data_IF_209121613168
#
_entry.id   IF_209121613168
#
_cell.length_a   1.000
_cell.length_b   1.000
_cell.length_c   1.000
_cell.angle_alpha   90.00
_cell.angle_beta   90.00
_cell.angle_gamma   90.00
#
_symmetry.space_group_name_H-M   'P 1'
#
loop_
_entity.id
_entity.type
_entity.pdbx_description
1 polymer ?
#
# COMPACT_ATOMS: atom_id res chain seq x y z
N UNK A 1 -3.04 11.52 -23.21
CA UNK A 1 -2.63 10.57 -22.69
C UNK A 1 -1.50 11.52 -21.99
N UNK A 2 -1.21 12.14 -22.65
CA UNK A 2 0.15 12.97 -21.81
C UNK A 2 -0.41 13.36 -20.34
N UNK A 3 -1.61 14.10 -20.41
CA UNK A 3 -1.98 14.74 -19.11
C UNK A 3 -2.15 13.83 -17.68
N UNK A 4 -2.85 12.59 -18.23
CA UNK A 4 -3.03 11.62 -17.12
C UNK A 4 -1.64 10.99 -16.63
N UNK A 5 -0.76 10.76 -17.22
CA UNK A 5 0.23 10.30 -17.22
C UNK A 5 1.21 10.96 -16.44
N UNK A 6 1.35 12.32 -16.34
CA UNK A 6 1.66 13.62 -15.60
C UNK A 6 1.06 13.93 -14.62
N UNK A 7 -0.63 13.91 -14.00
CA UNK A 7 -1.09 13.58 -12.72
C UNK A 7 -0.96 12.61 -12.14
N UNK A 8 -0.79 11.45 -12.72
CA UNK A 8 -0.25 10.26 -11.99
C UNK A 8 1.02 10.19 -11.66
N UNK A 9 1.97 10.83 -12.14
CA UNK A 9 3.50 10.86 -12.11
C UNK A 9 3.41 12.12 -10.78
N UNK A 10 2.55 13.06 -10.65
CA UNK A 10 2.87 13.84 -9.35
C UNK A 10 2.06 13.91 -8.62
N UNK A 11 0.99 12.83 -9.19
CA UNK A 11 0.35 12.06 -7.55
C UNK A 11 1.19 10.97 -6.86
N UNK A 12 2.42 10.11 -7.57
CA UNK A 12 2.75 9.59 -6.82
C UNK A 12 4.32 10.12 -5.46
N UNK A 13 4.66 11.31 -6.59
CA UNK A 13 5.72 11.96 -6.27
C UNK A 13 5.12 12.71 -5.03
N UNK A 14 4.43 13.45 -4.87
CA UNK A 14 3.28 13.52 -3.83
C UNK A 14 3.36 12.40 -2.70
N UNK A 15 2.36 11.51 -3.03
CA UNK A 15 2.56 10.48 -2.56
C UNK A 15 3.99 9.83 -1.61
N UNK A 16 4.73 9.52 -2.57
CA UNK A 16 5.83 9.23 -1.63
C UNK A 16 6.59 10.22 -1.18
N UNK A 17 6.88 11.93 -1.37
CA UNK A 17 7.48 12.85 -0.25
C UNK A 17 6.41 12.88 0.88
N UNK A 18 5.13 12.78 1.07
CA UNK A 18 4.61 12.46 2.39
C UNK A 18 4.74 11.27 2.75
N UNK A 19 4.87 10.10 2.37
CA UNK A 19 4.68 9.20 3.21
C UNK A 19 6.41 8.11 3.44
N UNK A 20 7.28 8.64 2.91
CA UNK A 20 8.73 8.38 3.25
C UNK A 20 9.05 9.41 3.86
N UNK A 21 8.49 10.27 3.98
CA UNK A 21 8.60 11.70 5.13
C UNK A 21 8.77 11.52 6.47
N UNK A 22 9.61 11.60 7.93
CA UNK A 22 9.33 11.05 9.10
C UNK A 22 9.38 9.65 9.62
N UNK A 23 9.85 8.96 8.30
CA UNK A 23 9.14 7.21 8.57
C UNK A 23 9.91 6.07 9.61
N UNK A 24 11.06 7.47 10.30
CA UNK A 24 11.55 6.61 11.42
C UNK A 24 11.82 7.93 12.76
N UNK A 25 10.56 8.62 12.61
CA UNK A 25 10.96 9.58 13.35
C UNK A 25 10.43 9.38 15.00
N UNK A 26 9.49 8.10 14.97
CA UNK A 26 8.97 7.77 16.56
C UNK A 26 9.40 5.85 17.19
N UNK A 27 9.92 5.92 17.52
CA UNK A 27 9.69 4.63 18.14
C UNK A 27 8.47 3.51 17.42
N UNK A 28 8.89 2.14 17.32
CA UNK A 28 7.87 1.26 17.03
C UNK A 28 6.40 1.12 18.63
N UNK A 29 5.59 1.28 17.94
CA UNK A 29 4.86 1.40 18.83
C UNK A 29 3.27 -0.02 18.53
N UNK A 30 2.49 0.65 19.59
CA UNK A 30 0.72 -0.61 19.63
C UNK A 30 1.58 -1.98 19.41
N UNK A 31 1.02 -2.36 18.01
CA UNK A 31 0.74 -3.99 17.61
C UNK A 31 2.31 -3.68 16.44
N UNK A 32 3.66 -2.90 16.45
CA UNK A 32 4.35 -2.68 15.51
C UNK A 32 5.30 -3.99 16.46
N UNK A 33 5.65 -3.73 17.53
CA UNK A 33 6.80 -4.54 18.23
C UNK A 33 6.49 -6.26 18.35
N UNK A 34 4.92 -6.70 17.95
CA UNK A 34 4.62 -7.85 18.21
C UNK A 34 4.79 -8.23 16.60
N UNK A 35 4.41 -7.64 15.20
CA UNK A 35 4.80 -8.19 13.99
C UNK A 35 6.51 -8.34 13.91
N UNK A 36 7.11 -7.72 14.51
CA UNK A 36 8.81 -7.75 14.72
C UNK A 36 8.97 -8.56 15.38
N UNK A 37 8.49 -9.27 16.36
CA UNK A 37 9.05 -9.92 17.33
C UNK A 37 8.64 -11.45 16.79
N UNK A 38 7.61 -11.65 15.94
CA UNK A 38 7.00 -12.73 15.60
C UNK A 38 7.58 -13.07 14.07
N UNK A 39 8.35 -11.83 13.25
CA UNK A 39 9.06 -12.01 11.96
C UNK A 39 10.55 -12.55 12.08
N UNK A 40 10.97 -12.24 13.22
CA UNK A 40 12.28 -13.18 13.73
C UNK A 40 12.35 -14.31 14.60
N UNK A 41 11.38 -14.91 15.13
CA UNK A 41 11.00 -16.30 15.81
C UNK A 41 11.60 -17.54 14.72
N UNK A 42 12.27 -18.35 15.05
CA UNK A 42 12.27 -19.59 14.18
C UNK A 42 11.48 -20.08 13.85
N UNK A 43 11.51 -21.08 12.51
CA UNK A 43 10.13 -21.22 11.22
C UNK A 43 9.23 -21.57 12.27
N UNK A 44 9.74 -22.63 13.25
CA UNK A 44 8.33 -23.35 13.96
C UNK A 44 7.37 -22.67 14.58
N UNK A 45 7.95 -21.59 15.37
CA UNK A 45 6.96 -20.60 16.43
C UNK A 45 6.40 -19.56 15.34
N UNK A 46 7.23 -19.09 14.05
CA UNK A 46 6.65 -18.24 13.23
C UNK A 46 5.44 -19.15 12.93
N UNK A 47 5.33 -19.93 12.33
CA UNK A 47 3.91 -20.77 11.67
C UNK A 47 3.12 -20.96 12.32
N UNK A 48 3.71 -21.46 14.13
CA UNK A 48 2.46 -22.08 14.58
C UNK A 48 1.49 -21.07 15.28
N UNK A 49 2.67 -19.48 15.20
CA UNK A 49 1.45 -18.08 15.43
C UNK A 49 0.69 -17.69 14.03
N UNK A 50 1.29 -18.43 13.10
CA UNK A 50 0.42 -17.86 11.91
C UNK A 50 -1.21 -18.59 11.87
N UNK A 51 -0.86 -19.81 12.53
CA UNK A 51 -2.32 -20.36 12.13
C UNK A 51 -3.59 -20.19 13.36
N UNK A 52 -3.00 -19.41 14.34
CA UNK A 52 -3.60 -18.39 15.40
C UNK A 52 -4.08 -17.34 15.32
N UNK A 53 -3.20 -16.54 14.55
CA UNK A 53 -3.03 -15.01 13.96
C UNK A 53 -4.71 -14.77 13.47
N UNK A 54 -5.50 -13.78 13.40
CA UNK A 54 -6.83 -13.53 12.83
C UNK A 54 -6.23 -12.48 11.44
N UNK A 55 -5.01 -11.95 11.52
CA UNK A 55 -4.11 -11.09 10.32
C UNK A 55 -4.05 -12.03 9.33
N UNK A 56 -3.94 -11.86 8.19
CA UNK A 56 -3.45 -12.21 6.94
C UNK A 56 -2.37 -12.52 6.92
N UNK A 57 -1.63 -13.92 6.55
CA UNK A 57 -0.18 -14.30 7.32
C UNK A 57 0.93 -13.61 6.35
N UNK A 58 0.64 -12.91 4.69
CA UNK A 58 1.11 -12.75 3.47
C UNK A 58 1.95 -11.42 4.06
N UNK A 59 1.91 -10.56 4.77
CA UNK A 59 2.16 -9.44 5.60
C UNK A 59 3.61 -9.63 6.51
N UNK A 60 3.53 -10.68 7.40
CA UNK A 60 4.20 -11.02 8.69
C UNK A 60 5.42 -12.02 7.51
N UNK A 61 5.02 -12.68 6.41
CA UNK A 61 5.81 -13.57 5.69
C UNK A 61 6.84 -12.46 4.92
N UNK A 62 6.00 -11.31 4.29
CA UNK A 62 6.77 -10.34 3.75
C UNK A 62 7.59 -9.43 4.74
N UNK A 63 7.43 -9.33 5.85
CA UNK A 63 8.41 -8.59 7.42
C UNK A 63 9.34 -9.77 7.50
N UNK A 64 8.91 -10.97 8.05
CA UNK A 64 10.10 -11.80 7.80
C UNK A 64 11.15 -11.62 6.84
N UNK A 65 11.04 -11.58 5.63
CA UNK A 65 11.97 -12.04 4.04
C UNK A 65 12.38 -10.56 4.48
N UNK A 66 12.24 -9.18 4.70
CA UNK A 66 12.35 -7.93 4.87
C UNK A 66 13.54 -7.53 5.61
N UNK A 67 13.59 -8.29 7.09
CA UNK A 67 13.73 -7.78 8.40
C UNK A 67 15.83 -8.95 7.82
N UNK A 68 15.34 -9.51 7.34
CA UNK A 68 16.68 -10.40 6.95
C UNK A 68 17.81 -9.75 6.08
N UNK A 69 16.89 -8.45 5.10
CA UNK A 69 17.88 -8.05 4.10
C UNK A 69 18.44 -6.30 4.73
N UNK A 70 17.40 -5.85 5.27
CA UNK A 70 17.67 -4.58 5.84
C UNK A 70 18.41 -4.18 7.66
N UNK A 71 18.59 -3.29 7.52
CA UNK A 71 19.33 -2.54 8.46
C UNK A 71 17.83 -2.41 9.84
N UNK A 72 17.83 -2.66 10.92
CA UNK A 72 17.03 -2.66 11.85
C UNK A 72 17.37 -0.96 12.48
N UNK A 73 16.12 -0.50 11.82
CA UNK A 73 15.81 0.78 12.29
C UNK A 73 14.29 0.91 11.54
N UNK A 74 13.46 1.57 12.46
CA UNK A 74 12.42 2.27 12.22
C UNK A 74 11.67 2.91 10.63
N UNK A 75 12.70 3.39 10.05
CA UNK A 75 12.78 3.91 8.88
C UNK A 75 12.33 2.64 7.70
N UNK A 76 13.79 1.66 7.97
CA UNK A 76 13.49 0.32 7.11
C UNK A 76 12.54 -0.27 7.65
N UNK A 77 12.34 -0.96 8.42
CA UNK A 77 10.93 -1.86 8.78
C UNK A 77 9.93 -1.18 8.30
N UNK A 78 9.25 -0.02 8.36
CA UNK A 78 8.26 0.62 7.68
C UNK A 78 8.19 0.83 6.55
N UNK A 79 9.31 0.92 5.39
CA UNK A 79 9.46 0.95 4.24
C UNK A 79 8.56 0.63 3.07
N UNK A 80 8.18 -0.97 4.08
CA UNK A 80 7.13 -1.77 2.59
C UNK A 80 5.79 -0.93 3.16
N UNK A 81 5.58 -1.11 4.02
CA UNK A 81 4.11 0.03 4.39
C UNK A 81 3.96 1.10 3.84
N UNK A 82 5.39 1.90 3.44
CA UNK A 82 4.53 3.29 3.04
C UNK A 82 4.96 3.10 1.23
N UNK A 83 6.19 2.05 0.90
CA UNK A 83 5.61 1.63 -0.26
C UNK A 83 4.28 1.24 -1.33
N UNK A 84 3.83 0.40 -0.51
CA UNK A 84 2.30 -0.43 -0.90
C UNK A 84 1.60 1.05 -0.30
N UNK A 85 1.37 1.64 0.24
CA UNK A 85 0.49 3.00 0.64
C UNK A 85 0.68 3.41 -1.02
N UNK A 86 2.03 4.31 -1.40
CA UNK A 86 2.16 4.71 -2.61
C UNK A 86 1.82 3.96 -3.77
N UNK A 87 2.31 2.97 -3.99
CA UNK A 87 1.75 2.36 -5.47
C UNK A 87 0.29 2.20 -5.21
N UNK A 88 -0.63 2.00 -4.29
CA UNK A 88 -2.09 1.95 -4.29
C UNK A 88 -2.70 3.28 -4.93
N UNK A 89 -1.89 4.59 -4.85
CA UNK A 89 -2.35 5.68 -5.77
C UNK A 89 -2.55 4.88 -7.51
N UNK A 90 -1.95 4.44 -8.22
CA UNK A 90 -2.39 3.68 -9.59
C UNK A 90 -3.28 3.18 -9.85
N UNK A 91 -3.74 2.50 -9.09
CA UNK A 91 -4.54 1.11 -9.49
C UNK A 91 -5.92 2.03 -9.00
N UNK A 92 -5.96 2.90 -7.96
CA UNK A 92 -6.73 3.85 -7.34
C UNK A 92 -7.31 5.04 -8.29
N UNK A 93 -6.38 5.24 -8.74
CA UNK A 93 -6.31 6.42 -10.19
C UNK A 93 -6.76 6.07 -11.44
N UNK A 94 -6.49 4.36 -11.52
CA UNK A 94 -7.64 3.93 -13.18
C UNK A 94 -8.41 3.50 -12.79
N UNK A 95 -8.91 2.97 -11.09
CA UNK A 95 -10.09 2.64 -10.82
C UNK A 95 -11.16 3.97 -11.07
N UNK A 96 -10.72 5.16 -10.62
CA UNK A 96 -11.41 6.53 -10.71
C UNK A 96 -11.87 6.67 -12.31
N UNK A 97 -10.98 6.88 -12.94
CA UNK A 97 -10.53 7.34 -13.83
C UNK A 97 -11.92 6.32 -14.77
N UNK A 98 -12.26 5.42 -14.66
CA UNK A 98 -12.49 4.47 -15.47
C UNK A 98 -14.39 4.32 -14.61
N UNK A 99 -14.20 5.26 -13.80
CA UNK A 99 -16.21 5.50 -13.46
C UNK A 99 -16.50 6.74 -13.75
N UNK A 100 -15.24 8.14 -13.48
CA UNK A 100 -15.74 9.25 -13.80
C UNK A 100 -14.65 9.86 -14.26
N UNK A 101 -13.81 9.26 -15.35
CA UNK A 101 -12.91 10.62 -15.74
C UNK A 101 -11.94 10.91 -15.15
N UNK A 102 -11.09 11.78 -15.81
CA UNK A 102 -9.33 12.20 -15.11
C UNK A 102 -10.43 12.85 -13.77
N UNK A 103 -11.18 14.02 -13.98
CA UNK A 103 -11.17 15.08 -12.52
C UNK A 103 -11.91 13.83 -11.97
N UNK A 104 -12.38 13.26 -11.59
CA UNK A 104 -12.55 12.14 -10.52
C UNK A 104 -11.40 11.16 -10.15
N UNK A 105 -11.06 11.05 -11.33
CA UNK A 105 -8.87 10.33 -11.24
C UNK A 105 -8.23 10.80 -10.26
N UNK A 106 -8.03 12.53 -10.26
CA UNK A 106 -7.35 13.54 -9.81
C UNK A 106 -7.97 13.16 -8.46
N UNK A 107 -9.18 14.02 -7.87
CA UNK A 107 -9.53 14.08 -6.95
C UNK A 107 -9.41 12.71 -6.10
N UNK A 108 -9.85 11.72 -6.22
CA UNK A 108 -9.65 10.37 -5.83
C UNK A 108 -7.84 10.09 -5.20
N UNK A 109 -7.13 10.32 -6.35
CA UNK A 109 -5.96 10.11 -5.96
C UNK A 109 -5.11 11.42 -4.64
N UNK A 110 -6.03 12.51 -4.80
CA UNK A 110 -5.92 13.52 -3.86
C UNK A 110 -6.01 13.46 -2.34
N UNK A 111 -7.45 12.94 -2.41
CA UNK A 111 -8.31 12.77 -1.10
C UNK A 111 -7.30 11.28 -0.60
N UNK A 112 -7.05 10.36 -1.35
CA UNK A 112 -6.24 9.25 -0.64
C UNK A 112 -4.88 9.58 -0.40
N UNK A 113 -4.55 10.38 -1.23
CA UNK A 113 -2.88 10.66 -0.81
C UNK A 113 -2.60 11.65 0.66
N UNK A 114 -3.99 12.51 0.82
CA UNK A 114 -3.75 13.88 1.50
C UNK A 114 -4.29 13.06 3.15
N UNK A 115 -5.11 12.20 2.65
CA UNK A 115 -5.79 11.09 3.75
C UNK A 115 -5.06 10.88 5.37
N UNK A 116 -5.33 11.43 6.58
CA UNK A 116 -4.66 11.36 7.21
C UNK A 116 -4.17 9.80 7.77
N UNK A 117 -5.31 8.98 7.72
CA UNK A 117 -5.11 7.51 7.99
C UNK A 117 -4.32 6.73 7.04
N UNK A 118 -4.59 7.05 5.83
CA UNK A 118 -3.22 6.50 4.66
C UNK A 118 -1.47 6.92 5.40
N UNK A 119 -1.36 8.05 5.85
CA UNK A 119 -0.24 8.70 6.29
C UNK A 119 -0.01 7.73 7.45
N UNK A 120 -1.01 7.32 8.75
CA UNK A 120 -0.51 6.38 9.99
C UNK A 120 -0.38 5.17 9.50
N UNK A 121 -1.46 4.63 8.39
CA UNK A 121 -1.35 3.60 7.87
C UNK A 121 0.11 3.02 7.36
N UNK A 122 0.46 4.26 6.54
CA UNK A 122 2.12 3.90 5.89
C UNK A 122 3.09 4.08 6.82
N UNK A 123 2.93 4.55 8.05
CA UNK A 123 4.03 4.59 8.99
C UNK A 123 3.50 3.23 10.27
N UNK A 124 3.29 2.51 9.73
CA UNK A 124 2.92 1.35 11.16
C UNK A 124 3.55 0.40 10.24
N UNK A 125 4.35 -0.69 11.27
CA UNK A 125 4.35 -2.07 10.49
C UNK A 125 3.40 -2.94 10.43
N UNK A 126 2.60 -2.44 9.84
CA UNK A 126 1.64 -3.54 9.86
C UNK A 126 1.22 -3.45 9.19
N UNK A 127 -0.08 -4.52 8.17
CA UNK A 127 -0.46 -5.41 6.77
C UNK A 127 -1.84 -4.47 6.16
N UNK A 128 -2.14 -3.23 6.72
CA UNK A 128 -3.09 -2.32 6.40
C UNK A 128 -2.61 -1.70 4.84
N UNK A 129 -1.52 -1.42 4.75
CA UNK A 129 -1.13 -0.67 3.61
C UNK A 129 -1.34 -1.27 2.24
N UNK A 130 -0.24 -3.17 2.58
CA UNK A 130 -1.19 -4.18 1.46
C UNK A 130 -2.31 -4.20 1.61
N UNK A 131 -2.96 -4.60 2.19
CA UNK A 131 -4.42 -5.22 2.30
C UNK A 131 -5.13 -4.28 1.59
N UNK A 132 -4.78 -2.83 1.40
CA UNK A 132 -5.54 -1.85 0.66
C UNK A 132 -4.88 -1.52 -0.36
N UNK A 133 -3.75 -1.88 -1.01
CA UNK A 133 -3.43 -2.00 -2.20
C UNK A 133 -4.01 -3.10 -3.06
N UNK A 134 -4.14 -4.37 -2.42
CA UNK A 134 -4.59 -5.72 -2.97
C UNK A 134 -6.18 -5.69 -3.21
N UNK A 135 -6.79 -4.85 -2.23
CA UNK A 135 -8.26 -4.16 -2.52
C UNK A 135 -8.70 -3.53 -3.91
N UNK A 136 -8.01 -2.22 -3.77
CA UNK A 136 -7.76 -1.65 -4.95
C UNK A 136 -7.92 -2.33 -6.26
N UNK A 137 -6.26 -3.28 -6.32
CA UNK A 137 -6.11 -4.23 -7.13
C UNK A 137 -7.32 -4.50 -7.34
N UNK A 138 -8.17 -5.22 -7.06
CA UNK A 138 -9.09 -6.19 -6.87
C UNK A 138 -10.50 -5.55 -7.25
N UNK A 139 -10.65 -3.90 -7.15
CA UNK A 139 -11.93 -3.78 -7.47
C UNK A 139 -11.52 -2.90 -9.21
N UNK A 140 -9.88 -2.56 -9.49
CA UNK A 140 -9.94 -1.85 -10.90
C UNK A 140 -9.85 -3.43 -11.93
N UNK A 141 -9.09 -4.60 -11.01
CA UNK A 141 -9.88 -5.94 -11.82
C UNK A 141 -11.10 -5.91 -12.09
N UNK A 142 -11.92 -6.17 -11.59
CA UNK A 142 -13.62 -6.19 -11.62
C UNK A 142 -14.49 -5.34 -12.61
N UNK A 143 -13.93 -3.66 -12.18
CA UNK A 143 -14.69 -3.04 -12.94
C UNK A 143 -13.83 -3.04 -14.37
N UNK A 144 -12.98 -3.35 -14.83
CA UNK A 144 -12.09 -3.60 -15.90
C UNK A 144 -12.89 -4.49 -16.50
N UNK A 145 -13.09 -6.12 -16.16
CA UNK A 145 -14.49 -7.24 -16.73
C UNK A 145 -15.63 -7.02 -16.57
N UNK A 146 -16.28 -6.51 -15.84
CA UNK A 146 -18.02 -5.53 -15.58
C UNK A 146 -17.83 -4.77 -17.42
N UNK A 147 -16.95 -4.43 -17.64
CA UNK A 147 -16.85 -3.41 -19.03
C UNK A 147 -16.64 -3.99 -20.28
N UNK A 148 -16.23 -5.22 -20.82
CA UNK A 148 -15.95 -6.23 -21.38
C UNK A 148 -14.73 -5.61 -22.50
N UNK A 149 -14.80 -6.92 -23.04
CA UNK A 149 -13.37 -6.23 -24.05
C UNK A 149 -13.31 -5.09 -25.01
N UNK A 150 -15.01 -4.35 -25.30
CA UNK A 150 -14.38 -3.24 -26.14
C UNK A 150 -14.30 -1.85 -25.74
N UNK A 151 -14.04 -1.54 -24.56
CA UNK A 151 -14.25 -0.33 -24.12
C UNK A 151 -12.83 -0.04 -23.74
N UNK A 152 -11.50 -0.71 -24.14
CA UNK A 152 -9.81 -0.32 -24.44
C UNK A 152 -9.95 0.39 -25.54
N UNK A 153 -10.89 0.41 -26.41
CA UNK A 153 -10.70 1.02 -27.87
C UNK A 153 -11.12 2.44 -27.58
N UNK A 154 -12.17 3.18 -26.56
CA UNK A 154 -13.06 4.25 -26.89
C UNK A 154 -12.28 5.15 -25.49
N UNK A 155 -11.01 4.92 -25.11
CA UNK A 155 -10.83 5.74 -23.98
C UNK A 155 -9.11 5.89 -23.77
N UNK A 156 -8.23 5.81 -24.83
CA UNK A 156 -6.46 5.75 -24.90
C UNK A 156 -6.15 6.51 -25.67
#
# INVERSE_FOLDING_TARGET
MSTDRTAILLLLLLGAALKFSWLGASPLNGDEPFTLFWATRPWGEFTAMLRTENNPPLYFLLVRAWVALVPWSEAWLRLPSAVFSVLTVWPLYLAARSMGGSAMAVCAGLLFTLNNHQYIYAHELRGYSLLLLLAVVAIRLLLREARGPGWWSAGL
#
